data_IF_953298616509
#
_entry.id   IF_953298616509
#
_cell.length_a   1.000
_cell.length_b   1.000
_cell.length_c   1.000
_cell.angle_alpha   90.00
_cell.angle_beta   90.00
_cell.angle_gamma   90.00
#
_symmetry.space_group_name_H-M   'P 1'
#
loop_
_entity.id
_entity.type
_entity.pdbx_description
1 polymer ?
#
# COMPACT_ATOMS: atom_id res chain seq x y z
N UNK A 1 2.37 -24.21 31.29
CA UNK A 1 3.78 -23.38 30.56
C UNK A 1 3.75 -23.07 29.60
N UNK A 2 3.41 -22.09 29.16
CA UNK A 2 3.11 -21.38 27.80
C UNK A 2 4.76 -21.15 27.59
N UNK A 3 5.33 -21.70 26.07
CA UNK A 3 6.16 -21.58 25.80
C UNK A 3 6.14 -20.61 24.48
N UNK A 4 6.74 -19.19 25.42
CA UNK A 4 7.02 -17.80 24.64
C UNK A 4 7.79 -18.55 23.22
N UNK A 5 7.00 -19.00 21.94
CA UNK A 5 7.60 -19.21 20.89
C UNK A 5 7.90 -17.92 20.48
N UNK A 6 9.02 -17.42 20.47
CA UNK A 6 9.26 -15.98 19.53
C UNK A 6 8.82 -15.63 18.16
N UNK A 7 8.14 -14.32 17.92
CA UNK A 7 7.36 -14.42 17.08
C UNK A 7 8.58 -14.77 15.42
N UNK A 8 8.45 -15.20 14.73
CA UNK A 8 9.07 -15.15 13.83
C UNK A 8 10.02 -13.49 12.89
N UNK A 9 11.02 -13.49 12.74
CA UNK A 9 11.81 -12.22 12.70
C UNK A 9 11.36 -11.98 11.44
N UNK A 10 10.88 -10.80 11.18
CA UNK A 10 10.86 -9.59 10.00
C UNK A 10 11.83 -9.70 9.06
N UNK A 11 11.64 -10.19 8.13
CA UNK A 11 12.84 -9.63 6.70
C UNK A 11 12.04 -9.06 5.13
N UNK A 12 12.42 -8.03 5.27
CA UNK A 12 11.90 -7.05 4.05
C UNK A 12 12.93 -7.03 2.88
N UNK A 13 12.73 -7.85 1.50
CA UNK A 13 13.41 -7.58 0.55
C UNK A 13 12.68 -6.35 -0.11
N UNK A 14 13.21 -5.68 -0.26
CA UNK A 14 12.73 -4.15 -0.90
C UNK A 14 13.45 -4.02 -2.58
N UNK A 15 12.73 -4.22 -3.81
CA UNK A 15 13.01 -4.38 -4.61
C UNK A 15 12.00 -3.47 -5.96
N UNK A 16 12.45 -3.52 -7.26
CA UNK A 16 11.85 -2.55 -8.11
C UNK A 16 12.44 -1.78 -9.06
N UNK A 17 11.71 -0.86 -9.49
CA UNK A 17 11.92 -0.01 -10.67
C UNK A 17 12.97 1.17 -9.86
N UNK A 18 14.07 1.39 -10.28
CA UNK A 18 14.91 2.75 -10.56
C UNK A 18 14.04 4.03 -10.31
N UNK A 19 13.91 5.34 -9.13
CA UNK A 19 12.99 6.08 -9.47
C UNK A 19 11.40 5.60 -8.69
N UNK A 20 10.99 4.40 -8.22
CA UNK A 20 10.27 3.70 -8.07
C UNK A 20 9.40 4.33 -6.53
N UNK A 21 10.56 4.99 -5.66
CA UNK A 21 10.24 5.32 -4.30
C UNK A 21 11.57 4.02 -3.25
N UNK A 22 11.89 3.46 -3.99
CA UNK A 22 12.55 2.04 -2.92
C UNK A 22 13.14 2.80 -1.69
N UNK A 23 14.19 3.84 -1.88
CA UNK A 23 15.15 4.35 -0.88
C UNK A 23 14.11 5.09 -0.12
N UNK A 24 12.71 6.05 -0.72
CA UNK A 24 12.06 6.16 0.34
C UNK A 24 11.04 4.98 1.10
N UNK A 25 10.72 3.92 0.72
CA UNK A 25 10.38 2.49 1.76
C UNK A 25 11.62 2.42 2.56
N UNK A 26 12.32 2.12 2.25
CA UNK A 26 13.74 1.79 3.01
C UNK A 26 13.68 2.31 3.87
N UNK A 27 13.79 3.74 4.34
CA UNK A 27 14.01 5.44 5.07
C UNK A 27 12.80 5.14 5.95
N UNK A 28 11.65 4.86 5.50
CA UNK A 28 10.17 4.66 6.23
C UNK A 28 10.29 3.42 7.39
N UNK A 29 10.65 2.04 6.65
CA UNK A 29 11.31 1.15 7.49
C UNK A 29 12.10 1.08 8.40
N UNK A 30 13.47 1.74 8.04
CA UNK A 30 14.33 2.55 9.17
C UNK A 30 13.41 3.39 10.22
N UNK A 31 12.65 4.32 10.03
CA UNK A 31 11.95 4.71 11.03
C UNK A 31 11.15 4.03 11.63
N UNK A 32 10.60 2.85 10.90
CA UNK A 32 10.23 2.17 11.83
C UNK A 32 10.16 0.88 12.60
N UNK A 33 11.91 0.98 13.11
CA UNK A 33 12.85 0.22 13.65
C UNK A 33 13.54 -0.76 12.65
N UNK A 34 13.44 -0.70 11.80
CA UNK A 34 13.94 -1.78 11.01
C UNK A 34 15.41 -1.41 10.65
N UNK A 35 16.43 -2.42 10.92
CA UNK A 35 17.52 -2.61 10.00
C UNK A 35 17.52 -2.77 9.03
N UNK A 36 17.97 -1.43 8.41
CA UNK A 36 18.03 -1.11 6.85
C UNK A 36 19.27 -1.43 6.27
N UNK A 37 19.53 -1.84 5.42
CA UNK A 37 20.72 -2.46 4.41
C UNK A 37 20.45 -1.82 2.72
N UNK A 38 20.79 -1.05 2.44
CA UNK A 38 21.21 -0.94 0.84
C UNK A 38 21.73 -1.96 0.13
N UNK A 39 21.44 -2.12 -0.70
CA UNK A 39 22.26 -2.23 -1.83
C UNK A 39 23.50 -3.71 -1.57
N UNK A 40 23.22 -4.48 -0.68
CA UNK A 40 24.87 -6.12 -0.03
C UNK A 40 24.83 -6.63 -1.54
N UNK A 41 26.19 -7.24 -1.38
CA UNK A 41 26.25 -8.59 -2.02
C UNK A 41 25.52 -9.57 -2.09
N UNK A 42 24.59 -10.27 -2.99
CA UNK A 42 23.50 -11.29 -2.92
C UNK A 42 23.76 -12.31 -2.07
N UNK A 43 24.99 -12.69 -2.10
CA UNK A 43 25.69 -13.64 -1.88
C UNK A 43 25.51 -13.36 -0.32
N UNK A 44 25.19 -11.94 0.72
CA UNK A 44 25.48 -12.35 1.67
C UNK A 44 24.38 -11.95 2.55
N UNK A 45 23.31 -12.01 2.30
CA UNK A 45 21.50 -12.02 2.60
C UNK A 45 21.50 -12.95 3.67
N UNK A 46 22.09 -14.21 3.30
CA UNK A 46 22.08 -15.39 4.37
C UNK A 46 22.89 -15.02 5.59
N UNK A 47 23.58 -14.21 5.62
CA UNK A 47 24.99 -13.80 6.19
C UNK A 47 24.16 -13.09 7.63
N UNK A 48 23.90 -11.47 7.01
CA UNK A 48 23.01 -10.60 7.63
C UNK A 48 21.89 -10.95 7.83
N UNK A 49 20.69 -11.71 7.35
CA UNK A 49 19.99 -12.37 8.05
C UNK A 49 19.78 -13.04 9.27
N UNK A 50 21.02 -13.45 9.60
CA UNK A 50 21.54 -14.54 10.57
C UNK A 50 21.73 -13.82 11.82
N UNK A 51 22.14 -12.96 11.83
CA UNK A 51 22.91 -11.88 12.46
C UNK A 51 22.21 -10.66 13.13
N UNK A 52 21.30 -10.30 12.26
CA UNK A 52 20.22 -9.36 12.68
C UNK A 52 19.76 -9.79 13.74
N UNK A 53 19.25 -8.87 14.58
CA UNK A 53 18.50 -9.10 15.88
C UNK A 53 17.24 -8.30 15.96
N UNK A 54 16.73 -7.51 15.21
CA UNK A 54 15.78 -6.92 14.97
C UNK A 54 15.01 -6.86 13.39
N UNK A 55 13.93 -6.66 13.44
CA UNK A 55 13.37 -6.43 11.76
C UNK A 55 14.24 -6.29 10.34
N UNK A 56 14.31 -6.53 9.84
CA UNK A 56 15.31 -6.48 8.82
C UNK A 56 14.92 -5.78 7.26
N UNK A 57 15.64 -4.78 6.62
CA UNK A 57 14.76 -4.00 5.39
C UNK A 57 16.03 -4.27 4.28
N UNK A 58 16.14 -5.19 3.60
CA UNK A 58 17.03 -5.07 2.47
C UNK A 58 16.64 -4.79 1.24
N UNK A 59 17.07 -3.50 0.81
CA UNK A 59 17.19 -2.60 -0.67
C UNK A 59 17.83 -4.19 -1.73
N UNK A 60 17.49 -4.18 -2.40
CA UNK A 60 17.67 -5.16 -4.14
C UNK A 60 17.62 -4.40 -5.19
N UNK A 61 18.77 -4.31 -6.02
CA UNK A 61 18.13 -3.39 -7.29
C UNK A 61 19.18 -3.90 -8.44
N UNK A 62 18.95 -3.45 -9.31
CA UNK A 62 19.83 -3.91 -10.65
C UNK A 62 21.57 -3.75 -10.55
N UNK A 63 21.72 -2.73 -9.85
CA UNK A 63 23.17 -2.48 -9.29
C UNK A 63 23.86 -3.16 -8.03
N UNK A 64 22.80 -4.19 -7.69
CA UNK A 64 23.42 -5.04 -6.59
C UNK A 64 24.20 -6.18 -7.45
N UNK A 65 25.43 -6.24 -6.33
CA UNK A 65 26.80 -7.36 -6.96
C UNK A 65 26.25 -8.73 -7.11
N UNK A 66 26.40 -9.06 -8.33
CA UNK A 66 25.77 -10.70 -8.42
C UNK A 66 24.06 -10.42 -8.60
N UNK A 67 23.55 -9.31 -9.03
CA UNK A 67 22.18 -9.57 -9.08
C UNK A 67 21.50 -10.28 -10.81
N UNK A 68 20.65 -11.15 -10.07
CA UNK A 68 19.93 -11.67 -11.19
C UNK A 68 18.44 -11.86 -10.40
N UNK A 69 17.58 -12.06 -11.41
CA UNK A 69 15.95 -12.04 -10.88
C UNK A 69 15.65 -13.06 -10.63
N UNK A 70 16.30 -14.75 -10.69
CA UNK A 70 16.42 -15.35 -10.18
C UNK A 70 17.24 -15.74 -9.34
N UNK A 71 18.38 -15.28 -8.77
CA UNK A 71 19.36 -15.26 -7.89
C UNK A 71 18.23 -14.46 -6.12
N UNK A 72 17.99 -13.42 -6.67
CA UNK A 72 17.20 -13.26 -5.47
C UNK A 72 15.65 -13.93 -5.27
N UNK A 73 15.16 -14.74 -6.33
CA UNK A 73 14.11 -15.20 -5.86
C UNK A 73 14.64 -16.64 -5.02
N UNK A 74 16.00 -17.10 -5.26
CA UNK A 74 16.12 -18.30 -4.51
C UNK A 74 16.89 -17.57 -3.73
N UNK A 75 17.07 -16.99 -3.10
CA UNK A 75 17.69 -16.43 -1.67
C UNK A 75 16.35 -16.28 -0.97
N UNK A 76 15.15 -15.72 -1.43
CA UNK A 76 14.03 -15.52 -0.52
C UNK A 76 13.47 -16.88 -0.09
N UNK A 77 13.43 -17.49 -1.27
CA UNK A 77 12.78 -18.95 -1.02
C UNK A 77 14.05 -19.70 -0.31
N UNK A 78 15.00 -19.80 0.34
CA UNK A 78 15.59 -19.81 1.29
C UNK A 78 15.71 -19.51 2.76
N UNK A 79 14.99 -18.63 2.69
CA UNK A 79 14.95 -17.30 3.36
C UNK A 79 13.37 -17.75 4.28
N UNK A 80 12.31 -18.20 3.20
CA UNK A 80 11.29 -18.73 3.84
C UNK A 80 11.03 -19.68 4.57
N UNK A 81 11.98 -21.34 3.99
CA UNK A 81 12.38 -22.16 4.69
C UNK A 81 12.03 -22.36 5.89
N UNK A 82 13.13 -21.17 6.65
CA UNK A 82 13.48 -21.11 7.78
C UNK A 82 12.04 -20.79 8.55
N UNK A 83 11.57 -21.39 9.68
CA UNK A 83 10.89 -20.99 10.83
C UNK A 83 10.43 -20.08 11.27
N UNK A 84 11.55 -19.73 11.67
CA UNK A 84 11.69 -18.30 12.73
C UNK A 84 12.24 -16.85 11.65
N UNK A 85 12.14 -17.42 10.75
CA UNK A 85 12.11 -15.81 9.37
C UNK A 85 10.98 -15.99 9.21
N UNK A 86 9.83 -14.23 9.18
CA UNK A 86 9.07 -14.23 8.05
C UNK A 86 9.29 -13.29 7.13
N UNK A 87 9.86 -13.75 5.56
CA UNK A 87 10.45 -13.70 4.93
C UNK A 87 9.50 -12.45 3.60
N UNK A 88 9.19 -11.51 3.66
CA UNK A 88 8.38 -10.79 2.41
C UNK A 88 8.85 -10.06 1.20
N UNK A 89 8.67 -10.26 -0.19
CA UNK A 89 9.25 -9.70 -1.05
C UNK A 89 8.41 -7.80 -1.63
N UNK A 90 8.91 -6.66 -1.50
CA UNK A 90 7.94 -5.89 -1.75
C UNK A 90 8.70 -5.13 -3.17
N UNK A 91 7.76 -5.07 -4.21
CA UNK A 91 8.04 -4.73 -5.27
C UNK A 91 7.70 -3.19 -5.95
N UNK A 92 8.52 -2.19 -5.58
CA UNK A 92 8.35 -0.69 -5.91
C UNK A 92 8.11 -0.27 -7.08
N UNK A 93 6.99 -0.27 -8.01
CA UNK A 93 6.66 0.32 -9.28
C UNK A 93 6.31 1.69 -9.48
N UNK A 94 6.01 2.32 -10.22
CA UNK A 94 5.48 3.26 -11.38
C UNK A 94 5.52 3.33 -12.34
N UNK A 95 4.72 4.31 -13.36
CA UNK A 95 4.59 4.23 -14.58
C UNK A 95 5.45 4.41 -15.36
N UNK A 96 6.17 4.34 -16.73
CA UNK A 96 7.28 4.97 -17.18
C UNK A 96 7.23 6.39 -17.05
N UNK A 97 6.24 6.86 -17.59
CA UNK A 97 6.03 8.17 -17.39
C UNK A 97 6.32 8.88 -16.39
N UNK A 98 6.00 8.25 -15.42
CA UNK A 98 6.26 8.88 -13.92
C UNK A 98 7.99 8.49 -13.54
N UNK A 99 8.24 7.56 -13.96
CA UNK A 99 9.70 7.03 -13.79
C UNK A 99 10.57 7.86 -14.61
N UNK A 100 10.43 8.07 -15.98
CA UNK A 100 11.24 8.98 -16.65
C UNK A 100 11.26 10.64 -16.17
N UNK A 101 10.37 11.36 -15.86
CA UNK A 101 9.87 12.79 -15.10
C UNK A 101 10.88 12.22 -13.78
N UNK A 102 10.60 11.56 -12.87
CA UNK A 102 11.46 11.71 -11.78
C UNK A 102 13.17 11.65 -11.68
N UNK A 103 13.46 10.98 -12.96
CA UNK A 103 14.71 11.00 -13.31
C UNK A 103 15.24 12.05 -14.07
N UNK A 104 14.33 12.76 -15.23
CA UNK A 104 14.57 13.72 -15.26
C UNK A 104 14.73 14.69 -14.67
N UNK A 105 13.81 14.94 -13.42
CA UNK A 105 14.19 15.80 -12.18
C UNK A 105 15.65 15.89 -11.41
N UNK A 106 15.50 14.75 -11.30
CA UNK A 106 17.16 14.38 -10.39
C UNK A 106 18.62 14.23 -11.26
N UNK A 107 18.50 14.38 -12.51
CA UNK A 107 19.99 14.59 -13.05
C UNK A 107 20.41 13.27 -13.05
N UNK A 108 20.41 12.12 -12.74
CA UNK A 108 21.09 11.02 -12.20
C UNK A 108 21.33 10.14 -13.19
N UNK A 109 22.10 9.87 -14.02
CA UNK A 109 22.18 8.85 -14.92
C UNK A 109 21.82 7.45 -14.27
N UNK A 110 20.97 6.66 -15.70
CA UNK A 110 19.83 5.94 -15.43
C UNK A 110 20.91 4.31 -15.26
N UNK A 111 21.02 3.53 -14.45
CA UNK A 111 21.97 2.60 -13.72
C UNK A 111 22.31 1.18 -15.15
N UNK A 112 21.08 1.16 -16.04
CA UNK A 112 20.91 -0.10 -17.41
C UNK A 112 21.02 1.15 -18.17
N UNK A 113 21.02 2.31 -18.38
CA UNK A 113 22.01 2.83 -20.02
C UNK A 113 22.88 3.52 -19.81
N UNK A 114 23.99 2.35 -19.96
CA UNK A 114 24.88 2.64 -20.19
C UNK A 114 25.40 3.45 -21.61
N UNK A 115 24.53 2.99 -22.73
CA UNK A 115 25.02 3.55 -23.92
C UNK A 115 23.52 3.58 -24.73
N UNK A 116 22.36 4.00 -23.93
CA UNK A 116 20.55 4.71 -24.27
C UNK A 116 20.25 5.54 -23.38
N UNK A 117 18.88 5.50 -24.00
CA UNK A 117 18.35 6.62 -23.19
C UNK A 117 17.97 6.09 -22.16
N UNK A 118 17.33 7.05 -21.34
CA UNK A 118 16.72 6.69 -19.48
C UNK A 118 15.62 5.86 -19.66
N UNK A 119 14.73 6.09 -21.21
CA UNK A 119 13.18 5.26 -21.43
C UNK A 119 13.92 3.99 -21.91
N UNK A 120 14.83 3.52 -22.23
CA UNK A 120 15.70 2.12 -23.04
C UNK A 120 15.66 1.46 -21.30
N UNK A 121 16.39 2.42 -20.71
CA UNK A 121 17.00 1.91 -19.33
C UNK A 121 16.14 1.29 -18.47
N UNK A 122 15.10 2.06 -18.59
CA UNK A 122 14.18 1.82 -18.16
C UNK A 122 13.02 0.59 -18.18
N UNK A 123 13.17 0.18 -19.76
CA UNK A 123 12.28 -0.87 -20.28
C UNK A 123 12.84 -2.20 -19.65
N UNK A 124 14.56 -2.07 -20.02
CA UNK A 124 15.44 -3.27 -20.02
C UNK A 124 15.33 -3.49 -18.12
N UNK A 125 14.98 -2.98 -16.99
CA UNK A 125 15.13 -3.02 -16.08
C UNK A 125 13.65 -3.66 -15.51
N UNK A 126 12.49 -2.93 -16.43
CA UNK A 126 10.88 -3.90 -16.39
C UNK A 126 11.31 -5.29 -16.78
N UNK A 127 11.78 -5.70 -18.09
CA UNK A 127 12.00 -7.00 -18.31
C UNK A 127 13.40 -7.46 -17.70
N UNK A 128 14.68 -7.05 -16.85
CA UNK A 128 14.78 -7.41 -15.94
C UNK A 128 13.98 -8.14 -14.45
N UNK A 129 13.44 -7.10 -13.75
CA UNK A 129 12.80 -7.16 -12.44
C UNK A 129 11.27 -7.96 -13.19
N UNK A 130 10.70 -8.35 -13.76
CA UNK A 130 9.10 -8.76 -14.18
C UNK A 130 9.12 -10.22 -13.42
N UNK A 131 10.18 -11.05 -13.15
CA UNK A 131 10.16 -12.05 -12.46
C UNK A 131 9.80 -11.91 -10.68
N UNK A 132 10.37 -10.70 -10.53
CA UNK A 132 10.48 -10.22 -8.85
C UNK A 132 9.44 -9.91 -8.75
N UNK A 133 8.69 -8.66 -9.97
CA UNK A 133 6.84 -8.49 -9.92
C UNK A 133 6.14 -9.42 -9.71
N UNK A 134 6.58 -10.57 -10.28
CA UNK A 134 5.54 -11.67 -10.43
C UNK A 134 5.36 -12.67 -9.00
N UNK A 135 6.48 -12.62 -8.46
CA UNK A 135 6.78 -13.45 -7.07
C UNK A 135 6.79 -12.31 -5.85
N UNK A 136 6.38 -11.38 -6.35
CA UNK A 136 5.57 -10.06 -5.29
C UNK A 136 5.08 -10.15 -4.05
N UNK A 137 5.01 -10.88 -3.16
CA UNK A 137 3.92 -10.47 -1.95
C UNK A 137 3.37 -9.07 -1.65
N UNK A 138 3.83 -7.89 -2.28
CA UNK A 138 3.82 -6.73 -2.46
C UNK A 138 3.90 -5.71 -3.64
N UNK A 139 3.34 -5.27 -4.14
CA UNK A 139 3.47 -4.21 -5.50
C UNK A 139 3.41 -3.03 -4.71
N UNK A 140 3.62 -2.11 -4.74
CA UNK A 140 3.68 -0.47 -4.29
C UNK A 140 3.50 -0.20 -5.66
N UNK A 141 2.36 0.71 -5.60
CA UNK A 141 2.20 1.29 -7.31
C UNK A 141 2.25 2.89 -6.82
N UNK A 142 4.11 3.53 -6.44
CA UNK A 142 3.99 5.36 -6.50
C UNK A 142 3.64 5.74 -8.08
N UNK A 143 2.59 5.58 -8.65
CA UNK A 143 2.96 6.54 -10.29
C UNK A 143 2.02 7.46 -8.94
N UNK A 144 0.95 7.55 -8.36
CA UNK A 144 0.32 8.71 -7.79
C UNK A 144 0.42 9.00 -6.08
N UNK A 145 1.27 8.46 -5.64
CA UNK A 145 1.64 8.68 -4.58
C UNK A 145 2.11 9.45 -4.33
N UNK A 146 2.08 10.82 -3.42
CA UNK A 146 3.19 11.83 -3.14
C UNK A 146 4.26 10.80 -1.90
N UNK A 147 4.88 11.57 -1.33
CA UNK A 147 6.06 11.27 -0.37
C UNK A 147 5.36 10.65 0.94
N UNK A 148 4.13 11.60 1.20
CA UNK A 148 3.47 11.52 2.70
C UNK A 148 2.63 10.39 2.36
N UNK A 149 1.55 10.31 1.37
CA UNK A 149 0.91 9.17 1.21
C UNK A 149 1.60 8.08 0.87
N UNK A 150 2.95 7.97 0.21
CA UNK A 150 3.78 6.86 0.34
C UNK A 150 3.97 5.73 1.80
N UNK A 151 4.20 7.32 3.07
CA UNK A 151 4.74 7.26 4.31
C UNK A 151 3.26 6.37 4.57
N UNK A 152 2.64 6.75 5.10
CA UNK A 152 1.61 6.75 5.63
C UNK A 152 1.13 5.19 5.15
N UNK A 153 1.09 4.72 3.54
CA UNK A 153 0.79 3.45 3.22
C UNK A 153 1.98 2.20 3.62
N UNK A 154 3.31 2.85 4.11
CA UNK A 154 4.56 1.50 4.27
C UNK A 154 3.95 1.64 5.70
N UNK A 155 3.36 2.51 6.59
CA UNK A 155 3.44 3.00 8.08
C UNK A 155 2.49 1.90 8.44
N UNK A 156 0.99 2.39 7.91
CA UNK A 156 -0.03 1.37 7.50
C UNK A 156 0.50 -0.18 8.12
N UNK A 157 1.15 -0.22 6.75
CA UNK A 157 1.64 -1.79 6.51
C UNK A 157 2.58 -2.50 6.75
N UNK A 158 3.33 -1.58 7.71
CA UNK A 158 4.87 -2.29 8.15
C UNK A 158 4.79 -2.03 9.68
N UNK A 159 4.39 -1.03 10.18
CA UNK A 159 4.19 -0.30 11.35
C UNK A 159 4.46 -1.42 12.37
N UNK A 160 5.31 -1.45 13.62
CA UNK A 160 5.09 -2.15 15.17
C UNK A 160 3.59 -1.98 15.70
N UNK A 161 2.62 -2.57 15.74
CA UNK A 161 1.50 -3.31 16.29
C UNK A 161 1.45 -3.81 17.66
N UNK A 162 2.16 -3.27 18.49
CA UNK A 162 2.57 -3.78 19.87
C UNK A 162 1.17 -3.59 20.69
N UNK A 163 0.99 -4.85 21.50
CA UNK A 163 0.30 -5.17 22.31
C UNK A 163 -1.60 -5.18 22.38
N UNK A 164 -1.91 -6.27 22.32
CA UNK A 164 -3.30 -6.60 23.22
C UNK A 164 -4.33 -7.62 22.39
N UNK A 165 -4.15 -8.70 21.90
CA UNK A 165 -5.17 -9.43 21.34
C UNK A 165 -5.45 -9.52 19.98
N UNK A 166 -5.36 -10.96 19.43
CA UNK A 166 -5.78 -11.41 17.83
C UNK A 166 -4.88 -10.41 17.26
N UNK A 167 -3.81 -11.03 16.14
CA UNK A 167 -3.44 -10.73 14.53
C UNK A 167 -4.85 -9.43 14.37
N UNK A 168 -4.69 -8.26 13.97
CA UNK A 168 -5.35 -7.84 13.28
C UNK A 168 -5.29 -6.92 11.85
N UNK A 169 -5.88 -7.52 11.15
CA UNK A 169 -6.30 -6.96 10.00
C UNK A 169 -6.33 -5.64 9.81
N UNK A 170 -5.41 -4.69 8.99
CA UNK A 170 -5.50 -3.66 9.10
C UNK A 170 -6.42 -3.47 7.37
N UNK A 171 -7.47 -2.75 7.25
CA UNK A 171 -8.14 -2.82 5.80
C UNK A 171 -7.67 -1.20 5.28
N UNK A 172 -7.27 -1.20 4.10
CA UNK A 172 -7.17 0.13 3.20
C UNK A 172 -8.31 0.22 2.41
N UNK A 173 -8.94 0.95 2.46
CA UNK A 173 -10.28 1.60 1.16
C UNK A 173 -9.69 2.50 0.61
N UNK A 174 -9.80 2.12 -0.83
CA UNK A 174 -9.05 3.27 -1.90
C UNK A 174 -10.31 3.47 -2.72
N UNK A 175 -10.55 4.80 -3.37
CA UNK A 175 -11.47 5.36 -4.06
C UNK A 175 -10.21 5.48 -5.24
N UNK A 176 -10.82 5.27 -6.67
CA UNK A 176 -9.88 5.46 -7.66
C UNK A 176 -10.51 5.47 -9.22
N UNK A 177 -9.88 6.47 -10.36
CA UNK A 177 -10.38 6.30 -11.60
C UNK A 177 -9.81 4.99 -12.80
N UNK A 178 -10.97 4.44 -13.55
CA UNK A 178 -10.90 3.45 -13.98
C UNK A 178 -9.51 3.82 -14.95
N UNK A 179 -9.72 4.92 -15.44
CA UNK A 179 -8.82 5.08 -16.84
C UNK A 179 -7.35 5.41 -16.75
N UNK A 180 -7.53 5.82 -15.23
CA UNK A 180 -6.27 5.56 -14.39
C UNK A 180 -5.43 4.20 -14.23
N UNK A 181 -6.30 3.17 -14.54
CA UNK A 181 -5.96 1.86 -14.20
C UNK A 181 -6.12 1.10 -12.73
N UNK A 182 -5.88 -0.29 -12.71
CA UNK A 182 -6.53 -1.04 -11.42
C UNK A 182 -5.76 -0.38 -10.19
N UNK A 183 -5.76 -0.36 -8.80
CA UNK A 183 -4.90 -0.47 -7.97
C UNK A 183 -4.01 -1.62 -8.04
N UNK A 184 -2.95 -1.90 -8.26
CA UNK A 184 -1.89 -3.09 -8.22
C UNK A 184 -1.93 -3.73 -6.66
N UNK A 185 -2.16 -2.82 -5.88
CA UNK A 185 -2.21 -3.64 -4.48
C UNK A 185 -3.64 -4.03 -3.99
N UNK A 186 -4.96 -3.99 -4.91
CA UNK A 186 -6.07 -4.05 -4.50
C UNK A 186 -6.17 -5.76 -4.24
N UNK A 187 -6.77 -5.97 -3.39
CA UNK A 187 -7.14 -7.66 -3.35
C UNK A 187 -8.83 -7.74 -3.94
N UNK A 188 -9.47 -6.71 -3.17
CA UNK A 188 -10.67 -6.38 -4.10
C UNK A 188 -11.42 -5.22 -4.83
N UNK A 189 -11.68 -5.52 -6.29
CA UNK A 189 -12.11 -4.13 -6.72
C UNK A 189 -13.88 -3.98 -6.56
N UNK A 190 -14.47 -2.87 -6.26
CA UNK A 190 -15.72 -2.52 -6.50
C UNK A 190 -15.92 -1.20 -7.96
N UNK A 191 -16.96 -1.55 -8.68
CA UNK A 191 -17.26 -0.66 -9.83
C UNK A 191 -17.85 0.13 -9.69
N UNK A 192 -18.33 1.50 -9.47
CA UNK A 192 -19.55 2.37 -9.16
C UNK A 192 -19.84 3.37 -10.42
N UNK A 193 -19.50 2.88 -11.17
CA UNK A 193 -20.22 3.58 -12.47
C UNK A 193 -21.30 3.58 -12.51
N UNK A 194 -21.99 2.47 -12.35
CA UNK A 194 -23.64 2.46 -12.60
C UNK A 194 -24.33 3.55 -11.95
N UNK A 195 -23.96 3.87 -10.45
CA UNK A 195 -24.53 5.13 -9.75
C UNK A 195 -24.60 6.76 -10.41
N UNK A 196 -25.53 7.33 -10.22
CA UNK A 196 -26.10 8.22 -11.14
C UNK A 196 -24.64 9.75 -10.57
N UNK A 197 -24.46 9.80 -12.15
CA UNK A 197 -23.03 10.62 -12.28
C UNK A 197 -23.02 12.55 -11.88
N UNK A 198 -22.52 12.55 -10.91
CA UNK A 198 -22.68 14.12 -10.60
C UNK A 198 -21.96 14.87 -11.64
N UNK A 199 -21.57 14.66 -12.21
CA UNK A 199 -20.95 15.11 -13.09
C UNK A 199 -21.38 16.26 -14.02
N UNK A 200 -22.36 15.52 -14.91
CA UNK A 200 -23.45 16.49 -15.25
C UNK A 200 -24.13 17.71 -14.48
N UNK A 201 -24.46 17.66 -13.25
CA UNK A 201 -24.69 18.62 -12.52
C UNK A 201 -23.67 20.16 -12.35
N UNK A 202 -23.51 21.40 -13.41
CA UNK A 202 -22.75 21.97 -13.07
C UNK A 202 -22.47 22.54 -11.37
N UNK A 203 -23.51 22.36 -10.86
CA UNK A 203 -23.45 22.80 -9.22
C UNK A 203 -22.31 21.65 -8.60
N UNK A 204 -22.11 20.31 -9.22
CA UNK A 204 -21.05 19.43 -8.35
C UNK A 204 -20.29 18.94 -8.85
N UNK A 205 -20.28 19.14 -10.39
CA UNK A 205 -18.79 18.90 -11.43
C UNK A 205 -17.67 19.19 -10.77
N UNK A 206 -17.38 20.27 -10.10
CA UNK A 206 -16.24 20.90 -9.54
C UNK A 206 -15.89 20.64 -7.84
N UNK A 207 -17.07 19.74 -7.35
CA UNK A 207 -16.86 18.99 -6.05
C UNK A 207 -16.10 18.07 -6.09
N UNK A 208 -16.43 17.00 -4.77
CA UNK A 208 -15.74 15.86 -4.50
C UNK A 208 -16.61 15.03 -3.82
N UNK A 209 -16.56 13.93 -3.64
CA UNK A 209 -17.69 13.01 -2.86
C UNK A 209 -17.46 12.80 -1.46
N UNK A 210 -15.83 13.56 -0.51
CA UNK A 210 -15.74 14.37 0.63
C UNK A 210 -16.86 15.65 1.15
N UNK A 211 -17.90 16.37 -0.10
CA UNK A 211 -18.58 17.60 0.10
C UNK A 211 -19.79 16.87 0.53
N UNK A 212 -20.65 16.97 1.19
CA UNK A 212 -21.96 16.82 1.40
C UNK A 212 -23.00 16.59 0.19
N UNK A 213 -22.94 17.48 -0.55
CA UNK A 213 -24.05 18.09 -1.73
C UNK A 213 -23.90 16.71 -2.25
N UNK A 214 -22.55 16.62 -2.74
CA UNK A 214 -22.30 14.99 -3.99
C UNK A 214 -22.13 14.05 -3.32
N UNK A 215 -22.15 13.94 -2.44
CA UNK A 215 -22.37 12.43 -1.41
C UNK A 215 -23.66 11.96 -1.35
N UNK A 216 -24.69 13.48 -0.80
CA UNK A 216 -26.28 13.37 -0.67
C UNK A 216 -26.14 12.96 -2.40
N UNK A 217 -26.31 13.77 -3.48
CA UNK A 217 -26.74 13.47 -4.51
C UNK A 217 -26.39 12.05 -5.06
N UNK A 218 -25.21 11.65 -4.46
CA UNK A 218 -25.11 9.89 -5.11
C UNK A 218 -25.83 8.69 -4.45
N UNK A 219 -26.19 9.80 -2.96
CA UNK A 219 -26.77 8.43 -2.00
C UNK A 219 -28.32 8.29 -2.48
N UNK A 220 -28.69 9.42 -2.83
CA UNK A 220 -29.92 9.40 -3.47
C UNK A 220 -30.56 8.53 -4.67
N UNK A 221 -29.61 8.16 -5.18
CA UNK A 221 -29.50 7.08 -6.39
C UNK A 221 -30.39 5.73 -5.81
N UNK A 222 -31.56 4.88 -6.19
CA UNK A 222 -32.19 3.88 -5.90
C UNK A 222 -31.32 2.50 -5.64
N UNK A 223 -30.12 2.07 -5.98
CA UNK A 223 -29.44 1.04 -5.98
C UNK A 223 -28.20 1.64 -4.64
N UNK A 224 -28.20 2.95 -4.34
CA UNK A 224 -27.16 3.07 -3.75
C UNK A 224 -27.17 2.35 -2.42
N UNK A 225 -27.86 2.35 -1.48
CA UNK A 225 -27.93 1.68 0.10
C UNK A 225 -27.77 0.69 -0.29
N UNK A 226 -28.40 -0.50 -1.32
CA UNK A 226 -28.47 -1.89 -1.37
C UNK A 226 -26.82 -2.07 -1.72
N UNK A 227 -26.62 -1.53 -2.68
CA UNK A 227 -25.35 -1.88 -3.75
C UNK A 227 -23.89 -1.42 -2.28
N UNK A 228 -24.18 -0.79 -1.16
CA UNK A 228 -23.04 -0.12 0.00
C UNK A 228 -23.44 -1.15 1.08
N UNK A 229 -24.84 -1.83 1.36
CA UNK A 229 -24.91 -3.11 2.03
C UNK A 229 -24.73 -4.38 1.88
N UNK A 230 -24.62 -4.49 0.52
CA UNK A 230 -24.14 -6.15 -0.18
C UNK A 230 -22.40 -5.72 0.12
N UNK A 231 -21.44 -4.79 -0.35
CA UNK A 231 -20.30 -4.25 -0.49
C UNK A 231 -20.03 -4.91 1.22
N UNK A 232 -20.74 -4.24 2.44
CA UNK A 232 -20.11 -4.25 3.80
C UNK A 232 -20.33 -5.83 3.87
N UNK A 233 -21.23 -6.76 3.46
CA UNK A 233 -21.73 -7.41 3.89
C UNK A 233 -21.13 -8.71 3.17
N UNK A 234 -20.14 -8.11 2.31
CA UNK A 234 -19.20 -9.06 1.54
C UNK A 234 -18.17 -9.17 2.37
N UNK A 235 -17.80 -7.68 2.65
CA UNK A 235 -16.43 -7.96 3.69
C UNK A 235 -16.37 -8.31 4.90
N UNK A 236 -17.63 -8.60 5.65
CA UNK A 236 -18.18 -9.52 6.65
C UNK A 236 -17.68 -10.80 6.38
N UNK A 237 -18.26 -11.56 5.51
CA UNK A 237 -17.91 -12.99 5.35
C UNK A 237 -16.24 -12.70 5.07
N UNK A 238 -15.57 -11.81 4.11
CA UNK A 238 -14.15 -12.48 4.15
C UNK A 238 -13.20 -11.24 4.67
N UNK A 239 -13.29 -10.47 5.41
CA UNK A 239 -12.08 -9.99 6.21
C UNK A 239 -11.62 -10.62 7.40
N UNK A 240 -12.64 -11.84 7.89
CA UNK A 240 -12.06 -12.76 8.94
C UNK A 240 -11.28 -14.02 8.67
N UNK A 241 -11.62 -14.20 7.10
CA UNK A 241 -11.53 -15.39 6.38
C UNK A 241 -9.88 -14.72 5.84
N UNK A 242 -9.40 -13.31 5.66
CA UNK A 242 -8.35 -13.08 5.13
C UNK A 242 -7.26 -12.67 6.88
N UNK A 243 -8.10 -13.10 7.80
CA UNK A 243 -7.19 -13.05 9.23
C UNK A 243 -6.45 -14.02 9.14
N UNK A 244 -7.57 -15.07 9.31
CA UNK A 244 -6.91 -16.70 9.28
C UNK A 244 -6.24 -17.47 8.65
N UNK A 245 -6.22 -16.62 6.99
CA UNK A 245 -4.79 -16.91 5.89
C UNK A 245 -3.91 -16.20 6.72
N UNK A 246 -3.59 -15.48 7.20
CA UNK A 246 -2.62 -14.71 8.08
C UNK A 246 -2.45 -13.44 7.07
N UNK A 247 -3.31 -12.88 6.63
CA UNK A 247 -2.80 -11.25 5.79
C UNK A 247 -3.23 -10.88 7.00
N UNK A 248 -2.07 -9.61 6.87
CA UNK A 248 -2.20 -8.39 7.65
C UNK A 248 -2.88 -7.42 7.20
N UNK A 249 -2.67 -7.27 6.14
CA UNK A 249 -3.44 -5.69 5.70
C UNK A 249 -4.57 -6.46 4.45
N UNK A 250 -5.60 -5.43 4.25
CA UNK A 250 -6.77 -5.89 2.78
C UNK A 250 -6.76 -4.54 2.29
N UNK A 251 -6.68 -4.68 0.99
CA UNK A 251 -6.68 -3.44 0.55
C UNK A 251 -8.35 -3.45 -0.99
N UNK A 252 -9.06 -2.74 -0.36
CA UNK A 252 -10.38 -2.83 -1.08
C UNK A 252 -10.50 -1.63 -1.90
N UNK A 253 -10.56 -1.42 -3.08
CA UNK A 253 -10.60 -0.51 -4.00
C UNK A 253 -12.14 0.00 -4.68
N UNK A 254 -12.44 0.74 -4.76
CA UNK A 254 -13.50 1.11 -5.38
C UNK A 254 -13.84 2.29 -6.18
N UNK A 255 -13.89 1.96 -7.62
CA UNK A 255 -13.73 2.61 -8.74
C UNK A 255 -15.18 3.34 -9.01
N UNK A 256 -14.55 4.98 -10.38
CA UNK A 256 -15.14 5.15 -10.61
C UNK A 256 -14.78 5.92 -12.13
N UNK A 257 -15.33 6.67 -13.35
CA UNK A 257 -14.50 6.91 -14.08
C UNK A 257 -13.80 8.03 -13.94
N UNK A 258 -13.64 9.48 -12.95
CA UNK A 258 -12.97 10.45 -13.06
C UNK A 258 -12.27 10.21 -11.13
N UNK A 259 -12.50 9.47 -10.55
CA UNK A 259 -11.99 8.88 -9.20
C UNK A 259 -12.07 9.99 -8.00
N UNK A 260 -13.60 10.97 -8.46
CA UNK A 260 -13.57 11.66 -7.47
C UNK A 260 -14.89 12.06 -6.96
N UNK A 261 -15.96 11.45 -7.45
CA UNK A 261 -17.52 11.70 -6.88
C UNK A 261 -17.78 10.43 -6.19
N UNK A 262 -18.38 9.06 -6.90
CA UNK A 262 -18.77 8.40 -6.94
C UNK A 262 -17.91 7.11 -6.04
N UNK A 263 -16.82 7.20 -6.37
CA UNK A 263 -15.93 5.82 -5.53
C UNK A 263 -15.49 6.83 -4.72
N UNK A 264 -15.62 7.80 -4.21
CA UNK A 264 -14.77 8.69 -3.37
C UNK A 264 -16.04 8.63 -2.04
N UNK A 265 -17.25 8.86 -2.50
CA UNK A 265 -18.53 9.05 -1.30
C UNK A 265 -18.88 7.34 -0.77
N UNK A 266 -18.36 6.40 -2.12
CA UNK A 266 -18.71 4.92 -1.56
C UNK A 266 -17.46 4.74 -0.60
N UNK A 267 -16.22 5.03 -0.59
CA UNK A 267 -15.19 4.81 0.08
C UNK A 267 -15.89 5.35 1.52
N UNK A 268 -16.24 6.46 1.54
CA UNK A 268 -16.12 7.06 2.78
C UNK A 268 -17.28 6.30 3.84
N UNK A 269 -18.33 6.10 2.65
CA UNK A 269 -19.60 5.79 3.53
C UNK A 269 -19.42 4.34 4.01
N UNK A 270 -18.46 3.59 3.27
CA UNK A 270 -17.68 2.29 3.67
C UNK A 270 -16.99 1.98 4.79
N UNK A 271 -16.42 3.19 5.02
CA UNK A 271 -15.44 3.43 5.94
C UNK A 271 -16.15 3.60 6.88
N UNK A 272 -17.09 4.09 7.28
CA UNK A 272 -18.02 4.58 8.15
C UNK A 272 -18.86 3.10 8.65
N UNK A 273 -19.41 2.36 8.19
CA UNK A 273 -20.02 1.27 7.99
C UNK A 273 -19.04 0.44 8.43
N UNK A 274 -17.59 -0.03 8.28
CA UNK A 274 -16.65 -0.61 9.04
C UNK A 274 -16.05 -0.20 10.53
N UNK A 275 -15.94 1.06 10.61
CA UNK A 275 -15.73 1.03 11.75
C UNK A 275 -16.90 1.56 12.84
N UNK A 276 -18.31 1.72 11.91
CA UNK A 276 -19.22 2.00 13.77
C UNK A 276 -19.68 0.47 14.37
N UNK A 277 -19.08 -0.37 13.63
CA UNK A 277 -19.41 -1.87 14.26
C UNK A 277 -18.36 -1.96 15.29
N UNK A 278 -17.72 -0.73 15.68
CA UNK A 278 -17.05 -0.80 17.02
C UNK A 278 -17.76 -1.14 18.27
N UNK A 279 -18.78 -0.60 18.41
CA UNK A 279 -20.11 -0.74 19.39
C UNK A 279 -20.66 -1.79 19.81
N UNK A 280 -20.30 -2.70 18.89
CA UNK A 280 -20.63 -4.32 19.24
C UNK A 280 -19.85 -5.01 20.22
N UNK A 281 -21.11 -6.07 21.24
CA UNK A 281 -20.29 -6.57 22.55
C UNK A 281 -19.16 -7.51 21.93
N UNK A 282 -18.77 -7.88 20.39
CA UNK A 282 -17.47 -8.80 20.18
C UNK A 282 -16.74 -8.25 20.03
N UNK A 283 -14.81 -8.24 20.39
CA UNK A 283 -13.98 -7.53 21.01
C UNK A 283 -12.65 -7.47 19.49
N UNK A 284 -13.54 -8.05 18.85
CA UNK A 284 -13.28 -8.22 17.08
C UNK A 284 -13.70 -7.35 16.20
N UNK A 285 -14.90 -6.41 16.26
CA UNK A 285 -15.47 -6.09 15.29
C UNK A 285 -15.55 -4.52 15.11
N UNK A 286 -14.37 -4.01 15.08
CA UNK A 286 -13.48 -2.77 14.77
C UNK A 286 -12.28 -3.16 13.89
N UNK A 287 -12.57 -3.30 12.47
CA UNK A 287 -11.49 -3.30 12.34
C UNK A 287 -10.49 -1.96 11.96
N UNK A 288 -9.16 -1.68 12.28
CA UNK A 288 -8.62 -0.82 11.84
C UNK A 288 -8.43 -0.30 10.44
N UNK A 289 -9.33 0.98 10.17
CA UNK A 289 -9.60 1.11 8.16
C UNK A 289 -8.89 2.38 7.96
N UNK A 290 -8.16 2.48 7.11
CA UNK A 290 -7.53 3.14 6.83
C UNK A 290 -7.86 4.03 5.32
N UNK A 291 -8.37 4.90 5.04
CA UNK A 291 -9.07 5.63 3.65
C UNK A 291 -7.72 6.76 2.75
N UNK A 292 -8.25 6.04 1.77
CA UNK A 292 -6.84 6.54 0.84
C UNK A 292 -7.75 7.29 -0.44
N UNK A 293 -7.53 8.42 -1.15
CA UNK A 293 -8.09 8.41 -2.44
C UNK A 293 -7.23 8.79 -3.55
N UNK A 294 -7.29 8.41 -5.12
CA UNK A 294 -5.93 8.32 -5.65
C UNK A 294 -5.81 9.71 -6.43
N UNK A 295 -7.20 10.05 -6.89
CA UNK A 295 -7.39 10.74 -7.96
C UNK A 295 -7.27 12.68 -7.07
N UNK A 296 -7.72 12.36 -5.66
CA UNK A 296 -7.29 13.52 -4.87
C UNK A 296 -5.71 13.82 -4.73
N UNK A 297 -5.45 12.58 -4.42
CA UNK A 297 -3.53 12.51 -3.82
C UNK A 297 -3.51 13.71 -5.16
N UNK A 298 -3.02 13.21 -6.39
CA UNK A 298 -2.61 13.81 -7.33
C UNK A 298 -3.08 15.37 -7.21
N UNK A 299 -4.35 16.14 -7.11
CA UNK A 299 -4.26 17.60 -7.07
C UNK A 299 -4.31 17.99 -5.36
N UNK A 300 -3.20 17.23 -5.02
CA UNK A 300 -2.63 17.77 -3.56
C UNK A 300 -3.61 17.92 -2.76
N UNK A 301 -4.58 17.61 -2.44
CA UNK A 301 -5.50 17.63 -1.28
C UNK A 301 -5.33 16.60 -0.71
N UNK A 302 -5.57 16.65 0.83
CA UNK A 302 -5.54 15.17 1.82
C UNK A 302 -6.43 14.32 1.24
N UNK A 303 -5.90 13.33 0.84
CA UNK A 303 -6.47 11.66 0.64
C UNK A 303 -6.39 10.72 1.34
N UNK A 304 -5.78 11.31 2.34
CA UNK A 304 -5.37 9.96 3.41
C UNK A 304 -5.68 10.59 4.44
N UNK A 305 -6.73 9.09 5.49
CA UNK A 305 -7.01 9.37 7.17
C UNK A 305 -7.30 7.84 7.64
N UNK A 306 -7.17 7.99 8.69
CA UNK A 306 -7.53 6.46 9.85
C UNK A 306 -9.40 6.94 9.73
N UNK A 307 -10.44 6.37 9.40
CA UNK A 307 -11.33 6.09 9.54
C UNK A 307 -12.31 5.60 10.86
N UNK A 308 -10.85 4.54 11.06
CA UNK A 308 -11.11 4.10 12.59
C UNK A 308 -9.73 3.37 12.77
N UNK A 309 -9.13 4.05 13.85
CA UNK A 309 -7.35 3.80 14.01
C UNK A 309 -7.42 2.32 14.80
N UNK A 310 -6.14 2.00 14.76
CA UNK A 310 -6.02 0.84 15.46
C UNK A 310 -5.79 1.13 17.33
N UNK A 311 -5.79 0.44 17.89
CA UNK A 311 -5.59 0.45 19.65
C UNK A 311 -4.56 0.36 19.60
N UNK A 312 -3.53 1.47 20.71
CA UNK A 312 -1.83 1.75 21.28
C UNK A 312 -1.13 2.70 20.05
N UNK A 313 -1.80 3.26 18.79
CA UNK A 313 -1.11 4.10 17.95
C UNK A 313 -0.69 5.21 18.96
N UNK A 314 0.27 5.74 18.96
CA UNK A 314 0.76 7.49 19.80
C UNK A 314 0.19 7.95 18.96
N UNK A 315 -0.06 9.41 19.50
CA UNK A 315 -0.92 10.69 18.94
C UNK A 315 0.29 11.25 18.05
N UNK A 316 0.41 11.49 16.78
CA UNK A 316 0.76 11.94 15.73
C UNK A 316 1.86 13.11 16.98
N UNK A 317 3.18 13.39 17.24
CA UNK A 317 3.52 14.66 17.64
C UNK A 317 3.45 15.98 16.58
N UNK A 318 2.07 17.22 17.15
CA UNK A 318 2.27 18.41 16.54
C UNK A 318 3.69 18.77 16.37
N UNK A 319 4.10 18.66 15.14
CA UNK A 319 5.26 19.65 14.66
C UNK A 319 4.62 21.03 14.49
N UNK A 320 4.53 21.54 15.94
CA UNK A 320 4.43 23.16 15.78
C UNK A 320 5.54 23.54 15.03
N UNK A 321 5.99 24.14 13.74
CA UNK A 321 7.14 24.96 13.17
C UNK A 321 7.66 25.88 14.24
N UNK A 322 8.50 26.24 14.42
CA UNK A 322 9.16 27.83 15.04
C UNK A 322 9.18 28.43 14.00
N UNK A 323 8.50 29.68 14.26
CA UNK A 323 8.64 31.05 13.47
C UNK A 323 9.61 31.26 12.63
#
# INVERSE_FOLDING_TARGET
MHEDTPLPRRILLVTGLSGAGKSSILRILEDLGHEVIDNPPLGMLDEIVARAERPVAIGVDSRTRGFDASAVLAALARLRVNPALNAELIYATAEESVLLSRYTATRRRHPQAVHGTVKEGIEAEIRLTSPLREAADVVIDTSDLPPPELRQLVEARFGEWSAGGLDGLTVALMSFAFPAGLPREADMVFDARFLTNPYYDPALSAMTGLDADVAQYVANDPDYAEFLDRMAGLLELVLPRFVREGKKYATIAIGCSGGRHRSVTLVEALAQRLAQRADSPHPHDAWPVVIMHRELARQGRSSWRWANRPRGLAEPTEHTDPQ
#
